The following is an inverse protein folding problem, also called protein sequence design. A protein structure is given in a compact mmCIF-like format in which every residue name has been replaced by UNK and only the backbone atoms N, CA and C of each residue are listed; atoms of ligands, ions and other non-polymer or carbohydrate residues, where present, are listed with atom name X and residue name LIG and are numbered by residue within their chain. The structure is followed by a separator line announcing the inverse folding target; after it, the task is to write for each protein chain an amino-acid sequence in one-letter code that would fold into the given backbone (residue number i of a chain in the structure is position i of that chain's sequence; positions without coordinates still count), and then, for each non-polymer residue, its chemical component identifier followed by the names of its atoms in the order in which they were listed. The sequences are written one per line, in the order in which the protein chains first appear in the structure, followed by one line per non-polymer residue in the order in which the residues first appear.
data_IF_947722520921
#
_entry.id   IF_947722520921
#
_cell.length_a   1.000
_cell.length_b   1.000
_cell.length_c   1.000
_cell.angle_alpha   90.00
_cell.angle_beta   90.00
_cell.angle_gamma   90.00
#
_symmetry.space_group_name_H-M   'P 1'
#
loop_
_entity.id
_entity.type
_entity.pdbx_description
1 polymer ?
#
# COMPACT_ATOMS: atom_id res chain seq x y z
N UNK A 1 7.93 13.97 -8.69
CA UNK A 1 7.91 13.54 -7.36
C UNK A 1 7.85 11.73 -7.86
N UNK A 2 8.35 10.63 -7.10
CA UNK A 2 8.06 9.07 -7.28
C UNK A 2 7.09 8.96 -6.24
N UNK A 3 5.93 8.47 -6.10
CA UNK A 3 5.10 7.77 -4.85
C UNK A 3 5.39 6.25 -5.37
N UNK A 4 5.64 5.42 -3.99
CA UNK A 4 5.52 3.97 -4.01
C UNK A 4 4.86 3.56 -2.44
N UNK A 5 3.67 2.97 -3.00
CA UNK A 5 2.90 2.24 -2.61
C UNK A 5 2.68 0.65 -2.49
N UNK A 6 3.10 0.41 -1.41
CA UNK A 6 3.17 -1.05 -0.98
C UNK A 6 1.55 -1.42 -1.12
N UNK A 7 1.28 -2.47 -1.39
CA UNK A 7 0.11 -3.71 -1.52
C UNK A 7 0.00 -5.26 -0.48
N UNK A 8 -0.63 -5.41 -0.37
CA UNK A 8 -0.47 -6.61 0.27
C UNK A 8 -1.40 -7.95 -0.05
N UNK A 9 -1.17 -8.72 -0.67
CA UNK A 9 -2.51 -10.07 -0.94
C UNK A 9 -2.51 -10.88 0.24
N UNK A 10 -4.08 -10.76 0.45
CA UNK A 10 -4.56 -10.74 2.03
C UNK A 10 -5.82 -11.61 1.42
N UNK A 11 -6.54 -12.30 2.79
CA UNK A 11 -8.13 -13.09 2.31
C UNK A 11 -9.05 -11.78 2.37
N UNK A 12 -10.24 -12.05 0.87
CA UNK A 12 -10.88 -11.24 0.88
C UNK A 12 -12.03 -11.58 2.09
N UNK A 13 -12.09 -9.82 2.28
CA UNK A 13 -13.00 -9.72 3.11
C UNK A 13 -14.59 -10.26 3.68
N UNK A 14 -14.79 -10.62 2.30
CA UNK A 14 -16.25 -11.89 2.17
C UNK A 14 -16.06 -13.44 2.66
N UNK A 15 -14.68 -13.29 2.46
CA UNK A 15 -14.33 -14.78 2.78
C UNK A 15 -15.10 -15.29 4.11
N UNK A 16 -15.51 -16.45 4.52
CA UNK A 16 -15.93 -16.82 6.12
C UNK A 16 -14.82 -17.48 6.20
N UNK A 17 -13.89 -16.91 7.08
CA UNK A 17 -12.61 -17.46 7.35
C UNK A 17 -13.16 -18.62 8.69
N UNK A 18 -12.11 -19.90 8.52
CA UNK A 18 -12.07 -21.34 8.70
C UNK A 18 -10.81 -21.81 9.78
N UNK A 19 -10.96 -21.94 10.65
CA UNK A 19 -9.58 -22.55 11.41
C UNK A 19 -9.05 -23.55 11.14
N UNK A 20 -8.25 -24.01 10.90
CA UNK A 20 -7.09 -25.52 10.55
C UNK A 20 -7.71 -26.15 12.35
N UNK A 21 -8.14 -27.36 11.83
CA UNK A 21 -8.41 -27.90 13.25
C UNK A 21 -7.53 -28.32 14.39
N UNK A 22 -6.20 -27.95 13.46
CA UNK A 22 -4.76 -28.07 14.73
C UNK A 22 -4.77 -27.32 15.15
N UNK A 23 -5.74 -25.85 14.67
CA UNK A 23 -5.28 -24.69 15.61
C UNK A 23 -4.20 -23.38 15.35
N UNK A 24 -3.86 -23.93 14.79
CA UNK A 24 -2.22 -23.23 13.83
C UNK A 24 -2.59 -22.24 12.96
N UNK A 25 -3.82 -21.88 12.72
CA UNK A 25 -3.80 -20.89 11.97
C UNK A 25 -5.17 -20.79 10.81
N UNK A 26 -5.04 -19.96 9.88
CA UNK A 26 -6.49 -19.86 9.24
C UNK A 26 -6.18 -20.60 8.40
N UNK A 27 -7.43 -21.70 7.56
CA UNK A 27 -7.31 -22.56 6.19
C UNK A 27 -7.10 -21.18 4.84
N UNK A 28 -6.38 -21.60 4.31
CA UNK A 28 -6.21 -20.21 3.03
C UNK A 28 -6.32 -21.33 1.60
N UNK A 29 -6.17 -22.59 1.79
CA UNK A 29 -6.21 -23.92 1.03
C UNK A 29 -7.39 -23.10 0.08
N UNK A 30 -7.71 -23.00 -1.39
CA UNK A 30 -8.93 -22.36 -2.48
C UNK A 30 -9.69 -21.38 -1.95
N UNK A 31 -9.40 -20.40 -1.00
CA UNK A 31 -9.65 -18.92 -0.64
C UNK A 31 -9.25 -17.97 -1.35
N UNK A 32 -10.82 -17.38 -1.93
CA UNK A 32 -10.20 -16.22 -2.43
C UNK A 32 -9.16 -15.05 -1.95
N UNK A 33 -7.98 -14.59 -2.38
CA UNK A 33 -7.58 -13.51 -1.89
C UNK A 33 -7.60 -12.56 -2.83
N UNK A 34 -7.41 -11.05 -1.93
CA UNK A 34 -7.41 -9.67 -2.36
C UNK A 34 -6.69 -9.09 -2.20
N UNK A 35 -6.33 -7.87 -3.12
CA UNK A 35 -5.73 -6.64 -2.22
C UNK A 35 -6.11 -6.02 -0.74
N UNK A 36 -5.44 -6.05 -0.26
CA UNK A 36 -5.87 -5.31 1.60
C UNK A 36 -6.87 -3.87 1.33
N UNK A 37 -7.71 -4.09 1.95
CA UNK A 37 -8.73 -2.83 1.01
C UNK A 37 -8.31 -0.93 1.59
N UNK A 38 -7.08 -1.28 2.80
CA UNK A 38 -6.73 -0.23 3.24
C UNK A 38 -5.28 0.42 2.21
N UNK A 39 -4.91 -0.78 1.22
CA UNK A 39 -3.86 -0.35 0.47
C UNK A 39 -4.28 -0.04 -1.08
N UNK A 40 -5.68 -0.26 -1.45
CA UNK A 40 -6.84 -0.04 -2.38
C UNK A 40 -6.72 1.27 -2.54
N UNK A 41 -7.02 2.07 -1.14
CA UNK A 41 -7.27 3.44 -0.44
C UNK A 41 -5.54 4.38 -1.26
N UNK A 42 -4.63 3.46 -1.07
CA UNK A 42 -2.95 4.25 -1.12
C UNK A 42 -3.06 4.14 -2.56
N UNK A 43 -3.46 2.89 -3.44
CA UNK A 43 -3.37 3.33 -4.67
C UNK A 43 -3.96 4.55 -5.26
N UNK A 44 -5.38 4.21 -5.15
CA UNK A 44 -6.60 5.45 -5.14
C UNK A 44 -5.50 6.72 -4.93
N UNK A 45 -5.36 6.57 -3.58
CA UNK A 45 -4.83 8.39 -3.72
C UNK A 45 -3.85 8.30 -4.49
N UNK A 46 -2.35 7.84 -4.34
CA UNK A 46 -1.56 8.11 -5.31
C UNK A 46 -1.61 8.43 -6.81
N UNK A 47 -3.16 7.61 -7.20
CA UNK A 47 -3.02 7.94 -8.84
C UNK A 47 -3.77 9.20 -9.11
N UNK A 48 -5.03 10.10 -7.54
CA UNK A 48 -5.79 11.13 -7.97
C UNK A 48 -4.38 12.48 -8.15
N UNK A 49 -3.20 11.64 -7.13
CA UNK A 49 -1.94 12.93 -6.68
C UNK A 49 -1.10 12.55 -8.36
N UNK A 50 -1.28 12.09 -8.77
CA UNK A 50 -0.83 11.98 -10.15
C UNK A 50 -1.58 12.38 -11.46
N UNK A 51 -2.89 12.59 -10.96
CA UNK A 51 -4.15 13.18 -11.72
C UNK A 51 -3.87 14.53 -11.84
N UNK A 52 -4.03 14.94 -10.15
CA UNK A 52 -3.34 16.19 -10.23
C UNK A 52 -2.32 17.04 -10.90
N UNK A 53 -0.95 16.60 -11.19
CA UNK A 53 -0.04 16.77 -11.83
C UNK A 53 1.29 16.84 -10.15
N UNK A 54 0.81 16.36 -9.19
CA UNK A 54 1.83 15.99 -7.96
C UNK A 54 2.74 15.07 -8.06
N UNK A 55 2.53 13.95 -8.55
CA UNK A 55 3.70 13.27 -8.93
C UNK A 55 3.70 12.93 -10.52
N UNK A 56 4.99 12.20 -10.64
CA UNK A 56 5.24 11.23 -12.82
C UNK A 56 5.08 10.19 -12.72
N UNK A 57 5.46 9.37 -11.35
CA UNK A 57 5.30 8.01 -11.24
C UNK A 57 4.88 7.72 -10.63
N UNK A 58 4.07 6.14 -10.32
CA UNK A 58 3.83 5.75 -9.43
C UNK A 58 3.63 4.17 -9.40
N UNK A 59 4.56 3.91 -8.80
CA UNK A 59 5.23 1.97 -8.36
C UNK A 59 5.00 1.65 -7.13
N UNK A 60 3.81 0.19 -7.90
CA UNK A 60 3.39 -0.43 -6.50
C UNK A 60 4.63 -1.64 -5.97
N UNK A 61 4.86 -1.66 -4.76
CA UNK A 61 5.10 -3.10 -4.40
C UNK A 61 4.66 -4.18 -3.83
N UNK A 62 4.74 -5.47 -3.88
CA UNK A 62 4.35 -6.71 -2.71
C UNK A 62 5.47 -7.53 -2.51
N UNK A 63 5.37 -7.90 -1.41
CA UNK A 63 6.67 -8.67 -0.36
C UNK A 63 5.11 -10.19 -0.04
N UNK A 64 6.27 -11.09 -0.59
CA UNK A 64 4.89 -12.43 -0.90
C UNK A 64 5.48 -13.57 -1.85
N UNK A 65 4.51 -14.62 -1.79
CA UNK A 65 4.88 -15.49 -2.88
C UNK A 65 4.52 -15.28 -4.32
N UNK A 66 4.74 -16.16 -5.07
CA UNK A 66 4.39 -15.87 -6.47
C UNK A 66 3.27 -15.24 -7.35
N UNK A 67 2.43 -15.60 -6.14
CA UNK A 67 0.65 -15.12 -6.53
C UNK A 67 0.03 -13.78 -6.38
N UNK A 68 1.52 -13.25 -5.20
CA UNK A 68 1.00 -11.85 -5.12
C UNK A 68 1.16 -10.79 -6.14
N UNK A 69 1.77 -11.47 -7.33
CA UNK A 69 2.26 -10.45 -8.90
C UNK A 69 0.00 -10.71 -9.10
N UNK A 70 -0.80 -11.34 -9.03
CA UNK A 70 -2.07 -11.48 -9.17
C UNK A 70 -2.49 -9.91 -8.33
N UNK A 71 -2.34 -9.11 -7.35
CA UNK A 71 -2.40 -8.06 -6.46
C UNK A 71 -1.79 -7.14 -7.40
N UNK A 72 -0.77 -6.84 -7.71
CA UNK A 72 0.62 -6.10 -8.21
C UNK A 72 -0.66 -5.96 -9.64
N UNK A 73 -1.01 -6.63 -10.56
CA UNK A 73 -1.49 -6.35 -11.79
C UNK A 73 -3.05 -6.11 -11.42
N UNK A 74 -3.52 -6.22 -10.21
CA UNK A 74 -5.09 -5.43 -9.99
C UNK A 74 -4.34 -4.14 -10.03
N UNK A 75 -3.09 -3.46 -9.83
CA UNK A 75 -2.61 -1.80 -8.90
C UNK A 75 -3.10 -1.79 -10.40
N UNK A 76 -1.85 -2.36 -11.22
CA UNK A 76 -1.28 -1.73 -12.33
C UNK A 76 -2.52 -1.99 -13.10
N UNK A 77 -3.54 -2.83 -13.30
CA UNK A 77 -5.27 -2.27 -13.96
C UNK A 77 -6.06 -1.05 -13.37
N UNK A 78 -5.40 -0.56 -12.44
CA UNK A 78 -6.17 0.73 -11.14
C UNK A 78 -5.22 1.60 -11.87
N UNK A 79 -4.29 1.89 -12.76
CA UNK A 79 -3.42 2.63 -13.56
C UNK A 79 -2.06 3.08 -12.97
N UNK A 80 -1.54 2.21 -11.72
CA UNK A 80 -0.28 2.32 -11.68
C UNK A 80 0.91 2.32 -12.70
N UNK A 81 1.91 2.75 -12.46
CA UNK A 81 2.86 2.88 -14.12
C UNK A 81 4.06 1.10 -14.14
N UNK A 82 4.17 1.09 -13.14
CA UNK A 82 5.09 -0.06 -12.69
C UNK A 82 5.13 -0.68 -11.41
N UNK A 83 5.44 -2.23 -10.91
CA UNK A 83 5.42 -2.77 -10.15
C UNK A 83 6.35 -3.78 -9.82
N UNK A 84 6.73 -3.82 -8.69
CA UNK A 84 7.27 -4.49 -7.82
C UNK A 84 7.39 -6.04 -7.64
N UNK A 85 7.65 -7.34 -7.59
CA UNK A 85 7.46 -8.21 -6.68
C UNK A 85 8.70 -8.35 -5.69
N UNK A 86 8.79 -8.58 -4.50
CA UNK A 86 9.73 -9.28 -3.67
C UNK A 86 8.97 -10.75 -3.41
N UNK A 87 9.41 -11.76 -4.17
CA UNK A 87 9.61 -12.77 -4.31
C UNK A 87 9.63 -13.70 -2.41
N UNK A 88 8.88 -14.12 -1.56
CA UNK A 88 9.11 -15.31 -0.79
C UNK A 88 8.03 -15.99 -0.22
N UNK A 89 8.41 -17.01 0.29
CA UNK A 89 7.09 -18.05 0.73
C UNK A 89 7.04 -18.28 1.79
N UNK A 90 8.28 -17.31 2.71
CA UNK A 90 7.89 -17.23 4.68
C UNK A 90 7.14 -16.16 4.57
N UNK A 91 6.70 -16.82 5.99
CA UNK A 91 5.82 -15.34 6.57
C UNK A 91 6.39 -14.71 7.11
N UNK A 92 6.42 -13.60 6.68
CA UNK A 92 7.75 -12.04 7.71
C UNK A 92 6.49 -10.98 8.36
N UNK A 93 6.88 -10.78 9.34
CA UNK A 93 6.42 -10.07 10.58
C UNK A 93 6.80 -8.46 9.96
N UNK A 94 5.76 -7.76 10.82
CA UNK A 94 5.86 -6.33 10.13
C UNK A 94 7.33 -5.39 10.31
N UNK A 95 8.01 -5.48 11.40
CA UNK A 95 9.16 -5.01 10.83
C UNK A 95 10.29 -5.81 9.79
N UNK A 96 9.91 -6.90 9.36
CA UNK A 96 10.90 -7.47 8.13
C UNK A 96 10.31 -6.77 6.96
N UNK A 97 8.75 -6.63 7.00
CA UNK A 97 8.27 -6.07 6.15
C UNK A 97 8.90 -4.71 6.19
N UNK A 98 9.21 -3.88 6.56
CA UNK A 98 9.57 -2.43 7.17
C UNK A 98 11.20 -2.43 6.91
N UNK A 99 11.94 -3.48 7.21
CA UNK A 99 13.56 -3.52 6.44
C UNK A 99 13.43 -3.60 4.88
N UNK A 100 12.31 -4.61 4.39
CA UNK A 100 12.18 -4.75 3.21
C UNK A 100 11.99 -3.26 2.25
N UNK A 101 10.95 -2.73 2.50
CA UNK A 101 10.18 -1.91 2.04
C UNK A 101 11.43 -0.76 2.04
N UNK A 102 12.30 -0.39 3.30
CA UNK A 102 13.13 0.65 3.47
C UNK A 102 14.35 0.09 2.07
N UNK A 103 14.88 -0.68 1.58
CA UNK A 103 15.72 -1.19 0.33
C UNK A 103 14.86 -1.11 -0.66
N UNK A 104 13.69 -1.11 -0.56
CA UNK A 104 12.63 -0.76 -1.78
C UNK A 104 13.16 0.63 -2.29
N UNK A 105 12.72 1.31 -1.04
CA UNK A 105 12.36 2.50 -0.95
C UNK A 105 13.79 3.63 -1.13
N UNK A 106 15.33 3.23 -0.33
CA UNK A 106 16.37 3.45 -1.02
C UNK A 106 16.99 3.36 -2.47
N UNK A 107 16.98 2.29 -3.20
CA UNK A 107 16.83 2.48 -4.64
C UNK A 107 15.66 3.08 -5.35
N UNK A 108 14.85 3.26 -5.49
CA UNK A 108 14.01 4.12 -6.04
C UNK A 108 13.59 5.24 -5.80
N UNK A 109 13.61 5.84 -4.38
CA UNK A 109 14.08 7.05 -3.99
C UNK A 109 12.65 7.85 -4.04
N UNK A 110 11.76 7.46 -3.61
CA UNK A 110 10.34 7.78 -3.37
C UNK A 110 9.89 9.28 -2.75
N UNK A 111 9.52 10.54 -3.41
CA UNK A 111 9.09 11.77 -2.60
C UNK A 111 8.19 11.05 -1.44
N UNK A 112 7.46 10.60 -1.52
CA UNK A 112 6.40 9.96 -0.78
C UNK A 112 6.00 8.37 -0.83
N UNK A 113 5.90 8.07 0.11
CA UNK A 113 5.16 6.81 0.68
C UNK A 113 4.37 6.32 0.86
N UNK A 114 2.74 5.97 -0.05
CA UNK A 114 1.34 5.71 0.90
C UNK A 114 1.25 4.75 1.40
N UNK A 115 0.83 4.36 2.64
CA UNK A 115 0.61 2.76 2.85
C UNK A 115 -0.52 2.52 3.34
N UNK A 116 -1.21 1.48 3.53
CA UNK A 116 -2.36 1.23 4.36
C UNK A 116 -2.50 1.21 5.64
N UNK A 117 -2.96 1.66 5.87
CA UNK A 117 -2.90 1.70 7.92
C UNK A 117 -2.82 0.64 8.72
N UNK A 118 -3.29 -0.15 8.16
CA UNK A 118 -3.33 -1.78 8.52
C UNK A 118 -3.61 -3.04 7.71
N UNK A 119 -2.96 -4.26 8.03
CA UNK A 119 -3.82 -4.95 6.66
C UNK A 119 -4.78 -5.74 7.66
N UNK A 120 -5.84 -6.29 6.99
CA UNK A 120 -7.05 -6.61 7.72
C UNK A 120 -6.74 -8.41 8.20
N UNK A 121 -5.62 -8.88 7.96
CA UNK A 121 -5.36 -10.24 8.03
C UNK A 121 -4.85 -10.04 9.25
N UNK A 122 -3.46 -9.24 10.31
CA UNK A 122 -3.37 -9.15 11.17
C UNK A 122 -3.22 -8.15 11.88
N UNK A 123 -4.20 -7.25 11.48
CA UNK A 123 -4.25 -6.01 12.21
C UNK A 123 -3.30 -4.90 13.17
N UNK A 124 -1.61 -5.57 12.68
CA UNK A 124 -1.13 -4.90 13.47
C UNK A 124 -0.69 -3.36 13.84
N UNK A 125 -1.20 -2.45 12.55
CA UNK A 125 -0.77 -1.46 12.03
C UNK A 125 0.94 -0.79 12.96
N UNK A 126 1.58 -1.48 12.61
CA UNK A 126 3.14 -0.76 12.50
C UNK A 126 3.79 -0.74 11.51
N UNK A 127 3.51 -1.32 10.67
CA UNK A 127 4.82 -1.42 9.08
C UNK A 127 5.16 0.29 8.50
N UNK A 128 3.99 0.99 8.43
CA UNK A 128 4.46 2.52 7.87
C UNK A 128 4.78 2.85 8.48
N UNK A 129 4.70 3.19 10.66
CA UNK A 129 5.38 3.84 11.46
C UNK A 129 7.12 3.44 11.48
N UNK A 130 6.77 1.85 11.41
CA UNK A 130 8.76 1.33 11.44
C UNK A 130 9.10 1.63 10.24
N UNK A 131 8.17 1.59 9.38
CA UNK A 131 9.06 2.11 7.71
C UNK A 131 9.58 3.81 7.78
N UNK A 132 8.99 4.49 8.18
CA UNK A 132 9.33 6.02 8.41
C UNK A 132 10.75 6.30 10.07
N UNK A 133 10.50 5.45 10.39
CA UNK A 133 11.50 5.21 11.51
C UNK A 133 12.66 4.74 10.83
N UNK A 134 12.95 3.67 10.12
CA UNK A 134 13.81 3.38 9.36
C UNK A 134 14.34 3.95 8.41
N UNK A 135 13.86 4.99 7.66
CA UNK A 135 14.34 5.91 7.06
C UNK A 135 14.71 7.37 7.80
N UNK A 136 14.05 7.33 8.77
CA UNK A 136 14.56 8.33 9.23
C UNK A 136 13.62 9.66 8.54
N UNK A 137 13.09 9.41 8.22
CA UNK A 137 11.76 10.45 7.21
C UNK A 137 10.65 10.94 8.42
N UNK A 138 9.63 11.83 8.19
CA UNK A 138 8.60 12.56 8.66
C UNK A 138 7.30 11.56 8.60
N UNK A 139 6.39 11.03 9.33
CA UNK A 139 5.23 10.17 9.14
C UNK A 139 3.89 10.96 9.41
N UNK A 140 3.07 10.81 8.66
CA UNK A 140 1.51 11.29 9.26
C UNK A 140 0.67 9.62 9.24
N UNK A 141 0.04 9.39 10.03
CA UNK A 141 -0.83 8.24 10.21
C UNK A 141 -2.06 8.29 10.00
N UNK A 142 -2.94 7.45 9.83
CA UNK A 142 -4.51 7.42 9.88
C UNK A 142 -5.22 8.39 8.92
N UNK A 143 -4.23 8.76 7.72
CA UNK A 143 -4.85 9.50 7.15
C UNK A 143 -6.20 9.58 6.22
N UNK A 144 -7.01 10.92 6.33
CA UNK A 144 -8.58 10.89 5.30
C UNK A 144 -8.21 12.22 4.62
N UNK A 145 -7.24 13.02 4.51
CA UNK A 145 -7.39 14.03 3.15
C UNK A 145 -5.41 14.42 3.51
N UNK A 146 -5.20 14.09 1.67
CA UNK A 146 -3.22 14.66 1.58
C UNK A 146 -3.33 15.47 0.89
N UNK A 147 -2.85 16.42 1.00
CA UNK A 147 -2.50 17.69 -0.12
C UNK A 147 -1.00 18.24 -0.23
N UNK A 148 -0.29 18.09 -1.46
CA UNK A 148 1.03 18.01 -1.70
C UNK A 148 1.24 19.26 -2.30
N UNK A 149 2.30 20.30 -1.86
CA UNK A 149 2.91 21.60 -2.36
C UNK A 149 4.23 21.60 -1.53
N UNK A 150 4.98 22.74 -2.44
CA UNK A 150 6.19 23.28 -1.89
C UNK A 150 7.59 22.22 -1.00
N UNK A 151 7.33 20.90 -1.48
CA UNK A 151 8.23 20.25 -0.52
C UNK A 151 7.54 19.48 0.51
N UNK A 152 6.22 19.69 0.96
CA UNK A 152 5.44 19.62 1.79
C UNK A 152 4.02 18.61 1.80
N UNK A 153 3.84 17.82 2.46
CA UNK A 153 2.42 17.41 2.85
C UNK A 153 1.51 18.08 3.93
N UNK A 154 0.69 18.12 3.37
CA UNK A 154 -0.99 18.52 4.75
C UNK A 154 -1.80 17.44 4.86
N UNK A 155 -2.04 16.98 5.65
CA UNK A 155 -2.09 15.67 6.38
C UNK A 155 -3.40 15.26 7.18
N UNK A 156 -4.57 15.42 6.96
CA UNK A 156 -5.76 15.17 7.86
C UNK A 156 -6.05 14.05 8.28
N UNK A 157 -5.87 14.03 10.08
CA UNK A 157 -5.43 12.40 10.33
C UNK A 157 -7.14 12.15 11.17
N UNK A 158 -6.80 11.01 10.95
CA UNK A 158 -8.72 10.25 11.78
C UNK A 158 -7.78 9.97 13.08
N UNK A 159 -8.36 11.30 14.35
CA UNK A 159 -7.95 10.78 16.09
C UNK A 159 -8.96 10.10 16.95
N UNK A 160 -9.02 9.65 17.90
CA UNK A 160 -10.39 9.87 18.97
C UNK A 160 -11.16 10.66 18.92
N UNK A 161 -10.63 11.93 18.82
CA UNK A 161 -11.37 13.52 19.29
C UNK A 161 -11.84 13.89 18.07
N UNK A 162 -11.74 13.53 17.00
CA UNK A 162 -12.03 14.10 15.51
C UNK A 162 -10.93 13.58 14.55
N UNK A 163 -10.30 15.51 14.30
CA UNK A 163 -10.11 15.27 12.84
C UNK A 163 -8.19 16.01 13.45
N UNK A 164 -7.07 15.83 13.52
CA UNK A 164 -6.05 16.62 13.19
C UNK A 164 -5.53 16.58 11.94
N UNK A 165 -5.21 18.16 11.83
CA UNK A 165 -4.40 17.86 10.11
C UNK A 165 -2.75 18.85 10.90
N UNK A 166 -1.77 17.97 10.08
CA UNK A 166 -0.46 18.42 10.20
C UNK A 166 0.42 18.86 9.38
N UNK A 167 1.33 19.57 8.69
CA UNK A 167 2.30 19.62 7.89
C UNK A 167 3.39 19.09 8.64
N UNK A 168 4.12 18.03 7.14
CA UNK A 168 5.55 17.12 7.19
C UNK A 168 6.08 17.37 6.02
N UNK A 169 7.32 17.14 6.34
CA UNK A 169 8.41 17.47 4.88
C UNK A 169 8.32 16.54 4.36
N UNK A 170 8.58 16.18 2.66
CA UNK A 170 8.79 15.13 2.16
C UNK A 170 10.16 15.28 2.09
N UNK A 171 10.83 14.43 1.80
CA UNK A 171 10.21 13.18 1.66
C UNK A 171 9.55 12.16 2.91
N UNK A 172 8.54 11.83 3.16
CA UNK A 172 7.68 10.85 4.06
C UNK A 172 6.86 9.59 3.88
N UNK A 173 6.54 9.20 4.94
CA UNK A 173 5.52 8.51 4.94
C UNK A 173 4.24 8.36 5.31
N UNK A 174 2.94 8.01 4.56
CA UNK A 174 1.64 8.32 4.92
C UNK A 174 1.25 7.55 4.86
N UNK A 175 0.14 6.87 6.31
CA UNK A 175 -0.45 5.64 6.01
C UNK A 175 -2.06 6.44 6.18
N UNK A 176 -3.15 5.37 5.41
CA UNK A 176 -4.01 6.10 4.76
C UNK A 176 -5.59 4.72 5.66
N UNK A 177 -6.51 5.93 6.05
CA UNK A 177 -7.66 5.58 6.62
C UNK A 177 -8.73 5.25 5.37
N UNK A 178 -9.82 4.45 5.48
CA UNK A 178 -10.54 4.36 4.84
C UNK A 178 -11.56 5.13 4.33
N UNK A 179 -11.79 6.37 5.12
CA UNK A 179 -12.32 7.82 5.08
C UNK A 179 -11.44 8.65 3.73
N UNK A 180 -10.36 7.81 3.73
CA UNK A 180 -9.67 9.23 2.71
C UNK A 180 -10.11 9.28 1.42
N UNK A 181 -10.77 8.00 0.67
CA UNK A 181 -11.21 8.03 -0.62
C UNK A 181 -12.12 6.80 -0.74
N UNK A 182 -12.88 6.73 -1.78
CA UNK A 182 -13.33 6.20 -2.46
C UNK A 182 -12.51 5.30 -3.70
N UNK A 183 -12.08 3.79 -3.28
CA UNK A 183 -11.14 3.47 -4.67
C UNK A 183 -11.79 2.85 -6.18
N UNK A 184 -11.21 3.43 -7.45
CA UNK A 184 -11.77 3.05 -8.54
C UNK A 184 -12.02 1.95 -8.84
N UNK A 185 -12.96 1.13 -9.91
CA UNK A 185 -12.99 -0.06 -10.41
C UNK A 185 -11.88 -0.12 -11.78
N UNK A 186 -11.21 -0.95 -11.31
CA UNK A 186 -10.25 -1.11 -13.30
C UNK A 186 -11.47 -1.00 -14.06
N UNK A 187 -10.82 -0.70 -15.43
CA UNK A 187 -11.65 -1.05 -16.63
C UNK A 187 -11.41 -1.88 -17.55
N UNK A 188 -11.87 -2.49 -18.07
CA UNK A 188 -11.37 -3.98 -18.85
C UNK A 188 -10.36 -3.47 -20.15
N UNK A 189 -10.43 -2.56 -20.32
CA UNK A 189 -9.05 -1.99 -21.28
C UNK A 189 -7.74 -1.90 -20.56
N UNK A 190 -7.92 -1.41 -19.40
CA UNK A 190 -6.68 -1.48 -18.22
C UNK A 190 -6.17 -2.79 -17.57
N UNK A 191 -7.40 -3.66 -17.49
CA UNK A 191 -6.78 -5.49 -17.29
C UNK A 191 -6.24 -5.71 -18.14
N UNK A 192 -6.83 -5.71 -19.58
CA UNK A 192 -5.72 -6.26 -20.92
C UNK A 192 -4.55 -5.68 -20.97
N UNK A 193 -4.64 -4.17 -20.64
CA UNK A 193 -2.94 -3.77 -20.89
C UNK A 193 -1.88 -4.08 -19.52
N UNK A 194 -2.79 -4.18 -18.34
CA UNK A 194 -1.88 -4.59 -17.16
C UNK A 194 -0.90 -5.96 -17.21
N UNK A 195 -1.32 -6.60 -17.69
CA UNK A 195 -0.46 -8.32 -18.48
C UNK A 195 0.80 -7.37 -19.05
N UNK A 196 0.90 -6.45 -19.84
CA UNK A 196 2.04 -5.84 -20.62
C UNK A 196 2.92 -4.82 -19.72
N UNK A 197 2.68 -4.33 -18.63
CA UNK A 197 2.88 -3.40 -17.59
C UNK A 197 4.25 -3.94 -16.93
N UNK A 198 5.03 -3.09 -17.36
CA UNK A 198 6.51 -3.50 -16.30
C UNK A 198 6.45 -4.28 -14.94
N UNK A 199 6.49 -5.20 -14.56
CA UNK A 199 6.71 -6.03 -13.14
C UNK A 199 8.20 -6.52 -12.83
N UNK A 200 9.21 -5.96 -12.39
CA UNK A 200 10.17 -6.28 -11.56
C UNK A 200 9.84 -7.34 -10.26
N UNK A 201 11.14 -8.61 -10.50
CA UNK A 201 11.06 -9.46 -9.37
C UNK A 201 12.50 -9.51 -9.19
#
# INVERSE_FOLDING_TARGET
MKILVPVKRVVDYNVKIRVKPDGTGVELANVKMSMNPFDEISVEEALRLKEAGKCEEVVVVSIGPAKAEETLRTALAMGADRAILVETDDQIEPLTVAKILKAVADAEQPGLIIVGKQAIDDDSNQTGQMLAALLGTAQATFASKIEIGDGKAQVTREVDGGLQTIEIKLPAVVTTDLRLNEPRYASLPNIIKSNKNPLDK
#
